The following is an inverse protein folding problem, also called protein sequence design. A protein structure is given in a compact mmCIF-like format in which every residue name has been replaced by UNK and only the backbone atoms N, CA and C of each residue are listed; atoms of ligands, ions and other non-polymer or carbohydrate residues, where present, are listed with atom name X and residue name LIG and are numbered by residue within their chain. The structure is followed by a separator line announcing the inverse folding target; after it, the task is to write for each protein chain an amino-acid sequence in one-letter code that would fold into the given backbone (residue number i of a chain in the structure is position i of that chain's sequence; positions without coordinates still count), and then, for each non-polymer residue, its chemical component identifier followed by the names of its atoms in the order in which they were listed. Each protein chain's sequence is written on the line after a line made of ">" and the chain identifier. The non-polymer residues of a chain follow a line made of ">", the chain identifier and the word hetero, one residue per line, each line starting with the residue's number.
data_IF_873093276011
#
_entry.id   IF_873093276011
#
_cell.length_a   1.000
_cell.length_b   1.000
_cell.length_c   1.000
_cell.angle_alpha   90.00
_cell.angle_beta   90.00
_cell.angle_gamma   90.00
#
_symmetry.space_group_name_H-M   'P 1'
#
loop_
_entity.id
_entity.type
_entity.pdbx_description
1 polymer ?
#
# COMPACT_ATOMS: atom_id res chain seq x y z
N UNK A 1 12.93 -6.59 -11.01
CA UNK A 1 13.75 -5.42 -11.50
C UNK A 1 15.45 -5.01 -10.22
N UNK A 2 15.04 -5.87 -9.19
CA UNK A 2 15.70 -6.34 -7.96
C UNK A 2 16.06 -4.54 -7.43
N UNK A 3 15.13 -3.52 -7.37
CA UNK A 3 14.59 -2.51 -7.05
C UNK A 3 14.08 -2.94 -5.77
N UNK A 4 14.58 -1.88 -4.54
CA UNK A 4 13.81 -2.56 -2.57
C UNK A 4 12.98 -1.18 -3.19
N UNK A 5 11.25 -2.12 -3.09
CA UNK A 5 10.33 -1.26 -2.84
C UNK A 5 9.74 -1.10 -1.62
N UNK A 6 9.39 -0.09 -0.97
CA UNK A 6 8.52 0.05 0.20
C UNK A 6 7.10 -0.01 -0.16
N UNK A 7 6.20 -0.50 0.98
CA UNK A 7 4.42 -0.04 0.65
C UNK A 7 4.20 0.96 1.79
N UNK A 8 3.59 1.87 0.91
CA UNK A 8 2.75 2.87 1.82
C UNK A 8 1.30 2.62 1.90
N UNK A 9 1.06 2.09 3.32
CA UNK A 9 -0.35 2.21 4.01
C UNK A 9 -1.21 2.85 3.45
N UNK A 10 -2.36 2.31 2.69
CA UNK A 10 -3.15 1.15 2.78
C UNK A 10 -2.47 0.26 1.35
N UNK A 11 -2.39 1.38 0.71
CA UNK A 11 -2.38 1.13 -1.08
C UNK A 11 -1.49 1.39 -2.28
N UNK A 12 -0.48 1.79 -1.37
CA UNK A 12 0.65 2.86 -2.41
C UNK A 12 1.83 1.84 -1.84
N UNK A 13 2.70 1.56 -3.47
CA UNK A 13 4.18 0.85 -3.70
C UNK A 13 4.87 1.57 -4.11
N UNK A 14 5.94 2.55 -2.94
CA UNK A 14 6.92 3.03 -3.47
C UNK A 14 8.08 2.80 -3.44
N UNK A 15 8.95 3.57 -4.45
CA UNK A 15 10.31 3.28 -4.72
C UNK A 15 11.09 4.94 -4.51
N UNK A 16 12.25 5.02 -3.35
CA UNK A 16 13.02 6.10 -3.00
C UNK A 16 12.11 6.95 -2.76
N UNK A 17 10.99 6.67 -2.01
CA UNK A 17 9.94 7.60 -1.47
C UNK A 17 8.88 8.39 -2.38
N UNK A 18 9.15 7.32 -3.80
CA UNK A 18 7.89 8.18 -4.58
C UNK A 18 6.72 7.21 -5.13
N UNK A 19 5.61 7.37 -5.40
CA UNK A 19 4.66 6.84 -5.52
C UNK A 19 4.77 5.70 -7.20
N UNK A 20 5.15 4.72 -7.03
CA UNK A 20 4.96 4.12 -8.53
C UNK A 20 3.94 3.12 -8.63
N UNK A 21 3.16 2.89 -7.90
CA UNK A 21 1.93 1.98 -8.24
C UNK A 21 0.90 2.37 -6.99
N UNK A 22 -0.43 2.48 -7.21
CA UNK A 22 -1.58 2.66 -6.43
C UNK A 22 -2.49 1.45 -6.36
N UNK A 23 -3.09 1.07 -5.58
CA UNK A 23 -4.03 -0.36 -5.75
C UNK A 23 -5.35 0.41 -5.58
N UNK A 24 -6.38 -0.20 -5.72
CA UNK A 24 -7.86 0.23 -6.07
C UNK A 24 -8.51 -0.76 -5.54
N UNK A 25 -9.28 -1.28 -4.26
CA UNK A 25 -10.68 -2.55 -4.60
C UNK A 25 -11.98 -1.77 -4.22
N UNK A 26 -12.73 -2.11 -4.96
CA UNK A 26 -14.15 -1.87 -5.38
C UNK A 26 -14.94 -3.48 -4.55
N UNK A 27 -16.15 -2.89 -3.60
CA UNK A 27 -16.95 -4.37 -3.62
C UNK A 27 -18.14 -4.09 -4.41
N UNK A 28 -18.53 -4.89 -5.47
CA UNK A 28 -20.03 -5.21 -5.72
C UNK A 28 -20.87 -6.57 -5.10
N UNK A 29 -22.06 -5.95 -4.71
CA UNK A 29 -22.95 -6.51 -4.38
C UNK A 29 -23.57 -7.40 -5.23
N UNK A 30 -24.31 -8.97 -5.57
CA UNK A 30 -24.69 -9.09 -6.72
C UNK A 30 -25.90 -10.45 -6.09
N UNK A 31 -26.72 -10.64 -6.85
CA UNK A 31 -27.65 -11.76 -6.47
C UNK A 31 -27.10 -13.21 -5.82
N UNK A 32 -26.03 -13.25 -6.10
CA UNK A 32 -24.71 -14.57 -6.62
C UNK A 32 -24.05 -14.50 -5.04
N UNK A 33 -24.02 -13.17 -4.41
CA UNK A 33 -22.72 -13.07 -3.50
C UNK A 33 -22.28 -11.31 -3.74
N UNK A 34 -21.13 -11.69 -2.68
CA UNK A 34 -19.81 -10.56 -3.44
C UNK A 34 -18.74 -10.33 -4.10
N UNK A 35 -18.16 -9.87 -5.53
CA UNK A 35 -17.33 -9.87 -6.37
C UNK A 35 -16.50 -8.86 -5.79
N UNK A 36 -14.93 -8.93 -5.74
CA UNK A 36 -14.16 -7.83 -5.22
C UNK A 36 -13.48 -7.79 -6.93
N UNK A 37 -13.67 -6.34 -6.87
CA UNK A 37 -12.46 -6.06 -8.25
C UNK A 37 -10.90 -5.22 -8.00
N UNK A 38 -10.17 -5.33 -8.28
CA UNK A 38 -8.78 -5.26 -7.72
C UNK A 38 -8.55 -4.51 -8.98
N UNK A 39 -8.67 -2.85 -9.28
CA UNK A 39 -7.77 -2.31 -9.78
C UNK A 39 -6.03 -1.82 -9.69
N UNK A 40 -5.10 -2.29 -10.25
CA UNK A 40 -3.68 -1.88 -10.25
C UNK A 40 -2.90 -0.84 -11.33
N UNK A 41 -3.10 -0.23 -10.92
CA UNK A 41 -2.12 1.19 -11.58
C UNK A 41 -0.60 0.94 -11.09
N UNK A 42 0.18 0.79 -11.99
CA UNK A 42 2.13 0.60 -11.94
C UNK A 42 2.48 2.16 -12.93
N UNK A 43 2.93 2.81 -12.73
CA UNK A 43 3.81 3.19 -13.60
C UNK A 43 4.93 2.81 -14.04
N UNK A 44 5.44 2.28 -15.18
CA UNK A 44 6.39 1.15 -15.51
C UNK A 44 7.83 1.84 -16.36
N UNK A 45 7.28 2.58 -17.58
CA UNK A 45 8.24 3.12 -18.33
C UNK A 45 7.40 4.59 -18.62
N UNK A 46 7.05 5.59 -17.84
CA UNK A 46 6.67 6.83 -17.97
C UNK A 46 7.74 7.36 -17.73
N UNK A 47 7.96 8.48 -18.70
CA UNK A 47 9.24 9.38 -18.48
C UNK A 47 9.27 10.40 -18.12
N UNK A 48 7.83 10.98 -17.51
CA UNK A 48 7.96 12.32 -17.47
C UNK A 48 6.75 12.41 -16.49
N UNK A 49 6.10 13.47 -15.52
CA UNK A 49 5.21 13.52 -14.31
C UNK A 49 4.80 14.96 -15.00
N UNK A 50 3.67 15.91 -14.43
CA UNK A 50 3.30 16.92 -14.32
C UNK A 50 4.12 17.62 -12.96
N UNK A 51 4.39 19.19 -13.18
CA UNK A 51 4.96 19.52 -12.28
C UNK A 51 4.51 19.27 -10.79
N UNK A 52 2.94 19.01 -10.86
CA UNK A 52 2.09 19.34 -9.29
C UNK A 52 2.30 17.86 -8.68
N UNK A 53 3.00 17.01 -9.21
CA UNK A 53 3.26 15.47 -8.66
C UNK A 53 4.63 15.22 -8.92
N UNK A 54 5.49 15.28 -9.65
CA UNK A 54 6.82 14.95 -10.14
C UNK A 54 7.36 15.09 -8.75
N UNK A 55 6.93 15.42 -7.47
CA UNK A 55 8.04 15.35 -6.14
C UNK A 55 7.56 14.27 -5.47
N UNK A 56 6.34 13.50 -5.72
CA UNK A 56 5.55 12.46 -5.22
C UNK A 56 5.85 11.36 -5.94
N UNK A 57 5.62 11.55 -7.32
CA UNK A 57 5.40 10.12 -8.40
C UNK A 57 6.33 9.66 -9.46
N UNK A 58 6.79 8.54 -9.39
CA UNK A 58 7.64 8.13 -10.47
C UNK A 58 7.37 6.85 -11.38
N UNK A 59 8.51 6.37 -11.46
CA UNK A 59 7.84 4.93 -12.54
C UNK A 59 9.13 4.13 -12.34
N UNK A 60 9.20 2.72 -12.67
CA UNK A 60 10.50 1.74 -12.53
C UNK A 60 11.18 2.37 -13.34
N UNK A 61 11.14 3.19 -14.66
CA UNK A 61 12.11 3.07 -15.46
C UNK A 61 13.24 4.37 -14.89
N UNK A 62 12.01 5.02 -14.37
CA UNK A 62 13.02 6.54 -13.80
C UNK A 62 13.77 6.31 -12.26
N UNK A 63 13.39 5.46 -11.95
CA UNK A 63 13.98 4.96 -10.54
C UNK A 63 15.33 3.97 -10.64
N UNK A 64 15.11 3.17 -11.42
CA UNK A 64 16.13 2.47 -11.93
C UNK A 64 17.06 2.29 -13.27
N UNK A 65 16.40 3.24 -14.03
CA UNK A 65 17.56 3.51 -15.04
C UNK A 65 17.12 2.39 -16.24
N UNK A 66 16.20 1.96 -16.06
CA UNK A 66 16.31 0.57 -16.65
C UNK A 66 14.86 0.83 -17.60
N UNK A 67 14.68 0.03 -18.71
CA UNK A 67 13.06 -0.33 -19.49
C UNK A 67 12.25 -1.62 -18.88
N UNK A 68 11.19 -1.73 -18.63
CA UNK A 68 11.21 -3.09 -17.88
C UNK A 68 10.13 -3.68 -18.50
N UNK A 69 9.38 -5.00 -19.10
CA UNK A 69 8.83 -5.59 -20.22
C UNK A 69 7.44 -5.50 -18.98
N UNK A 70 6.55 -5.31 -19.27
CA UNK A 70 4.97 -4.78 -18.58
C UNK A 70 4.47 -6.47 -18.83
N UNK A 71 4.77 -7.13 -19.84
CA UNK A 71 4.35 -8.45 -19.71
C UNK A 71 4.93 -9.20 -18.81
N UNK A 72 6.14 -9.06 -18.58
CA UNK A 72 6.78 -9.74 -18.16
C UNK A 72 6.58 -9.86 -16.19
N UNK A 73 6.22 -8.48 -16.16
CA UNK A 73 5.81 -8.04 -14.85
C UNK A 73 4.57 -8.36 -14.12
N UNK A 74 3.67 -8.42 -15.43
CA UNK A 74 1.99 -8.35 -14.99
C UNK A 74 2.28 -10.01 -14.76
N UNK A 75 2.90 -11.26 -15.57
CA UNK A 75 3.07 -12.59 -15.55
C UNK A 75 3.36 -12.37 -14.19
N UNK A 76 4.67 -11.87 -13.51
CA UNK A 76 4.83 -12.42 -12.58
C UNK A 76 4.10 -11.56 -11.16
N UNK A 77 3.36 -10.71 -10.86
CA UNK A 77 2.65 -10.12 -9.94
C UNK A 77 1.90 -10.79 -10.13
N UNK A 78 0.91 -11.89 -11.26
CA UNK A 78 -0.29 -12.81 -11.42
C UNK A 78 0.13 -14.28 -10.43
N UNK A 79 1.66 -14.53 -10.85
CA UNK A 79 1.79 -16.25 -9.93
C UNK A 79 2.16 -15.54 -8.20
N UNK A 80 2.50 -14.48 -8.16
CA UNK A 80 2.57 -14.17 -6.50
C UNK A 80 1.13 -13.89 -5.81
N UNK A 81 0.42 -13.07 -6.39
CA UNK A 81 -1.08 -13.11 -6.55
C UNK A 81 -1.86 -14.46 -6.29
N UNK A 82 -1.60 -15.35 -6.80
CA UNK A 82 -2.16 -16.50 -6.77
C UNK A 82 -1.73 -17.25 -5.61
N UNK A 83 -0.57 -17.81 -5.53
CA UNK A 83 0.33 -18.25 -4.36
C UNK A 83 -0.62 -17.42 -2.72
N UNK A 84 -0.52 -16.19 -2.65
CA UNK A 84 -0.54 -15.29 -1.45
C UNK A 84 -2.40 -15.52 -1.45
N UNK A 85 -3.44 -15.22 -2.48
CA UNK A 85 -4.55 -15.63 -2.48
C UNK A 85 -5.16 -16.75 -2.49
N UNK A 86 -4.60 -18.20 -2.48
CA UNK A 86 -4.79 -19.38 -2.01
C UNK A 86 -4.59 -19.56 -0.50
N UNK A 87 -3.31 -19.08 0.08
CA UNK A 87 -2.87 -18.86 1.63
C UNK A 87 -4.54 -17.95 2.30
N UNK A 88 -4.48 -17.11 1.61
CA UNK A 88 -5.66 -16.26 2.50
C UNK A 88 -6.38 -16.66 2.14
N UNK A 89 -7.35 -17.41 1.50
CA UNK A 89 -8.70 -18.06 1.52
C UNK A 89 -8.81 -19.39 2.24
N UNK A 90 -7.78 -19.83 2.87
CA UNK A 90 -7.27 -21.27 4.01
C UNK A 90 -7.26 -20.55 5.16
N UNK A 91 -6.68 -19.14 5.42
CA UNK A 91 -6.62 -18.76 6.28
C UNK A 91 -7.30 -17.87 7.21
N UNK A 92 -8.12 -16.76 5.58
CA UNK A 92 -9.60 -16.06 5.99
C UNK A 92 -8.81 -14.22 6.99
N UNK A 93 -7.01 -14.64 6.93
CA UNK A 93 -6.72 -13.24 7.60
C UNK A 93 -5.11 -13.14 6.48
N UNK A 94 -4.89 -12.34 7.40
CA UNK A 94 -3.10 -11.82 6.57
C UNK A 94 -2.36 -12.15 7.58
N UNK A 95 -2.29 -13.37 8.61
CA UNK A 95 -1.01 -13.45 9.53
C UNK A 95 0.22 -14.33 8.85
N UNK A 96 -0.45 -14.69 7.90
CA UNK A 96 0.82 -15.67 6.76
C UNK A 96 1.54 -14.48 6.19
N UNK A 97 1.48 -13.34 6.27
CA UNK A 97 2.30 -12.45 5.30
C UNK A 97 2.50 -11.25 6.40
N UNK A 98 1.59 -10.91 7.68
CA UNK A 98 1.89 -9.63 8.53
C UNK A 98 3.44 -9.44 8.36
N UNK A 99 4.32 -10.14 8.46
CA UNK A 99 5.97 -10.12 8.96
C UNK A 99 6.84 -9.79 7.64
N UNK A 100 6.57 -10.01 6.75
CA UNK A 100 6.75 -9.98 5.17
C UNK A 100 5.86 -8.18 4.50
N UNK A 101 4.62 -8.40 5.01
CA UNK A 101 4.11 -6.88 4.88
C UNK A 101 4.95 -5.94 5.86
N UNK A 102 4.88 -6.32 6.96
CA UNK A 102 6.15 -5.04 8.05
C UNK A 102 6.99 -4.95 7.83
N UNK A 103 7.90 -5.45 6.91
CA UNK A 103 9.24 -5.75 6.91
C UNK A 103 9.45 -4.71 5.92
N UNK A 104 8.31 -4.38 4.23
CA UNK A 104 8.68 -3.50 3.45
C UNK A 104 7.43 -2.05 4.07
N UNK A 105 6.60 -2.12 4.80
CA UNK A 105 5.74 -1.22 5.42
C UNK A 105 6.78 0.37 5.78
N UNK A 106 6.54 1.35 5.16
CA UNK A 106 7.48 2.25 5.12
C UNK A 106 6.99 3.35 6.39
N UNK A 107 5.82 3.25 6.49
CA UNK A 107 4.97 4.00 7.90
C UNK A 107 5.26 3.40 9.02
N UNK A 108 5.87 2.18 9.26
CA UNK A 108 6.11 1.42 10.35
C UNK A 108 7.31 2.31 11.45
N UNK A 109 6.82 2.67 12.70
CA UNK A 109 7.61 3.11 13.36
C UNK A 109 7.66 5.08 12.97
N UNK A 110 7.58 5.43 11.99
CA UNK A 110 7.34 6.31 11.65
C UNK A 110 5.94 7.48 12.49
N UNK A 111 5.64 8.51 13.25
CA UNK A 111 4.64 9.48 13.39
C UNK A 111 4.27 9.54 12.01
N UNK A 112 2.95 9.36 11.98
CA UNK A 112 1.84 9.59 10.80
C UNK A 112 0.81 10.64 11.52
N UNK A 113 0.11 10.94 10.74
CA UNK A 113 -1.35 11.63 10.50
C UNK A 113 -2.39 10.99 10.10
N UNK A 114 -3.09 10.34 11.06
CA UNK A 114 -4.91 10.04 10.63
C UNK A 114 -5.42 10.88 10.39
N UNK A 115 -6.31 11.07 8.92
CA UNK A 115 -7.13 12.43 8.56
C UNK A 115 -8.85 11.43 8.44
N UNK A 116 -9.06 11.37 9.99
CA UNK A 116 -9.91 10.80 10.25
C UNK A 116 -11.17 11.81 9.86
N UNK A 117 -12.54 12.15 9.26
CA UNK A 117 -13.04 13.29 8.96
C UNK A 117 -13.73 13.46 10.21
N UNK A 118 -14.19 12.50 11.34
CA UNK A 118 -14.37 12.97 12.69
C UNK A 118 -13.52 13.66 13.84
N UNK A 119 -12.42 13.61 13.79
CA UNK A 119 -11.44 13.74 14.78
C UNK A 119 -10.10 13.41 14.49
N UNK A 120 -9.35 13.78 13.59
CA UNK A 120 -7.78 14.18 12.83
C UNK A 120 -7.12 13.70 13.72
N UNK A 121 -6.10 12.80 14.22
CA UNK A 121 -5.19 12.71 14.94
C UNK A 121 -3.84 12.18 14.50
N UNK A 122 -2.83 12.31 15.42
CA UNK A 122 -1.28 11.72 14.92
C UNK A 122 -0.89 10.75 16.31
N UNK A 123 -0.03 10.02 15.06
CA UNK A 123 0.78 8.97 16.67
C UNK A 123 1.61 8.34 15.89
N UNK A 124 2.37 7.02 16.31
CA UNK A 124 3.31 6.47 15.30
C UNK A 124 2.46 5.24 15.01
N UNK A 125 2.42 4.69 13.95
CA UNK A 125 2.62 3.21 13.20
C UNK A 125 3.41 2.50 13.79
N UNK A 126 3.11 1.34 14.24
CA UNK A 126 3.48 -0.17 14.82
C UNK A 126 3.38 -0.74 13.78
N UNK A 127 2.62 -1.44 12.84
CA UNK A 127 2.68 -1.92 12.19
C UNK A 127 0.62 -2.37 11.45
N UNK A 128 0.50 -3.33 10.86
CA UNK A 128 -0.82 -3.85 10.87
C UNK A 128 -1.23 -5.02 11.65
N UNK A 129 -2.76 -5.33 11.77
CA UNK A 129 -3.18 -6.26 12.45
C UNK A 129 -3.73 -7.17 11.42
N UNK A 130 -4.17 -8.75 12.00
CA UNK A 130 -4.40 -9.97 11.07
C UNK A 130 -5.51 -9.63 10.12
N UNK A 131 -6.14 -8.65 10.04
CA UNK A 131 -7.25 -7.72 9.02
C UNK A 131 -6.42 -6.92 8.55
N UNK A 132 -5.48 -6.03 8.54
CA UNK A 132 -4.51 -5.65 7.01
C UNK A 132 -4.64 -4.10 7.74
N UNK A 133 -5.43 -4.06 9.05
CA UNK A 133 -5.64 -2.19 9.28
C UNK A 133 -4.64 -2.14 10.17
N UNK A 134 -4.21 -0.64 10.29
CA UNK A 134 -3.13 0.13 10.66
C UNK A 134 -3.16 -0.08 11.78
N UNK A 135 -2.40 -0.08 12.50
CA UNK A 135 -2.25 0.04 14.27
C UNK A 135 -1.29 1.33 14.83
N UNK A 136 -1.97 1.86 15.27
CA UNK A 136 -1.18 3.66 15.17
C UNK A 136 -1.53 4.01 16.99
N UNK A 137 -0.14 3.96 17.72
CA UNK A 137 -0.30 4.28 19.22
C UNK A 137 -0.09 5.80 19.38
N UNK A 138 -1.11 6.19 20.19
CA UNK A 138 -1.14 7.72 20.34
C UNK A 138 -0.48 8.12 21.34
N UNK A 139 -0.72 9.21 21.52
CA UNK A 139 0.49 9.85 23.02
C UNK A 139 -0.14 9.67 24.10
N UNK A 140 -1.09 9.46 23.97
CA UNK A 140 -2.12 9.27 25.42
C UNK A 140 -1.93 7.77 25.79
N UNK A 141 -1.40 7.13 25.27
CA UNK A 141 -1.46 5.39 25.38
C UNK A 141 -1.57 4.77 25.28
N UNK A 142 -2.93 5.20 24.23
CA UNK A 142 -4.09 3.81 23.62
C UNK A 142 -3.52 3.77 22.67
N UNK A 143 -4.08 2.72 21.83
CA UNK A 143 -4.01 2.40 20.46
C UNK A 143 -5.33 1.87 19.58
N UNK A 144 -5.04 2.52 18.88
CA UNK A 144 -5.83 2.96 17.19
C UNK A 144 -6.10 1.78 16.52
N UNK A 145 -6.91 1.52 15.85
CA UNK A 145 -7.37 0.80 14.66
C UNK A 145 -7.54 1.44 13.84
N UNK A 146 -6.77 1.58 12.57
CA UNK A 146 -7.53 2.24 11.20
C UNK A 146 -7.60 1.26 10.34
N UNK A 147 -9.14 1.77 10.13
CA UNK A 147 -9.59 0.57 8.38
C UNK A 147 -9.43 1.56 7.32
N UNK A 148 -8.50 0.94 6.27
CA UNK A 148 -8.34 1.50 5.22
C UNK A 148 -9.90 2.40 3.69
N UNK A 149 -10.42 1.97 4.79
CA UNK A 149 -11.87 2.78 3.96
C UNK A 149 -12.55 3.67 4.19
N UNK A 150 -11.97 4.26 5.62
CA UNK A 150 -12.34 5.74 5.69
C UNK A 150 -11.67 6.50 6.07
N UNK A 151 -10.37 6.39 5.64
CA UNK A 151 -9.42 7.19 6.55
C UNK A 151 -8.33 7.41 5.31
N UNK A 152 -7.63 8.85 5.18
CA UNK A 152 -6.05 8.84 4.82
C UNK A 152 -5.28 8.67 6.07
N UNK A 153 -4.22 8.19 5.71
CA UNK A 153 -2.44 8.22 6.56
C UNK A 153 -1.89 9.16 5.72
N UNK A 154 -1.18 10.17 6.20
CA UNK A 154 0.13 10.64 5.70
C UNK A 154 1.04 11.00 6.71
N UNK A 155 2.46 11.09 6.25
CA UNK A 155 3.99 11.39 6.72
C UNK A 155 3.40 12.96 7.35
N UNK A 156 4.23 13.33 8.76
CA UNK A 156 4.00 14.93 8.95
C UNK A 156 4.67 15.32 7.70
N UNK A 157 6.27 15.28 7.44
CA UNK A 157 7.20 16.02 6.57
C UNK A 157 6.78 15.58 5.33
N UNK A 158 6.18 14.80 4.74
CA UNK A 158 6.11 15.09 3.07
C UNK A 158 4.93 14.22 2.86
N UNK A 159 5.04 13.09 1.54
CA UNK A 159 4.32 11.54 1.40
C UNK A 159 4.11 10.73 1.61
N UNK A 160 5.76 10.65 2.11
CA UNK A 160 5.95 8.90 3.09
C UNK A 160 6.24 9.44 4.45
#
# INVERSE_FOLDING_TARGET
>A
TGAESGIKWPNDIVLNSKKICGILTELHFTERGCVVIVGTGINVNTESFPEEIKGIASSLKLETGKEVSREALIVSIMKYFEVYYEKYVQTEDLSFLREQYESMLINKGKKVRVLDPKAPYEGIARGINVQGNLMVACEDGTEKCVDSGEVSVRGLYGYV
#
